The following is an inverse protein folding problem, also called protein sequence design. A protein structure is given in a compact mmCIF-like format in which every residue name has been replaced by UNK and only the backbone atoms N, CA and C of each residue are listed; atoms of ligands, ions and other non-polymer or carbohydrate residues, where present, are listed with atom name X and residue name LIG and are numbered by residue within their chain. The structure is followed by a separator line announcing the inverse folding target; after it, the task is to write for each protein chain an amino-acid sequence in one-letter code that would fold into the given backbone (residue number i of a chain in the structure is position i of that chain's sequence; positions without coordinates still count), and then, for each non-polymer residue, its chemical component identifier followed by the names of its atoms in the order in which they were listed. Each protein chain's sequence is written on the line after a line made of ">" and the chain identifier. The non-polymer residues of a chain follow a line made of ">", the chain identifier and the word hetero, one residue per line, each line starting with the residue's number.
data_IF_259983585488
#
_entry.id   IF_259983585488
#
_cell.length_a   1.000
_cell.length_b   1.000
_cell.length_c   1.000
_cell.angle_alpha   90.00
_cell.angle_beta   90.00
_cell.angle_gamma   90.00
#
_symmetry.space_group_name_H-M   'P 1'
#
loop_
_entity.id
_entity.type
_entity.pdbx_description
1 polymer ?
#
# COMPACT_ATOMS: atom_id res chain seq x y z
N UNK A 1 -5.46 -4.62 11.57
CA UNK A 1 -5.31 -3.97 12.86
C UNK A 1 -4.71 -2.67 13.55
N UNK A 2 -3.71 -2.34 13.23
CA UNK A 2 -3.12 -1.16 13.79
C UNK A 2 -3.49 0.52 13.27
N UNK A 3 -4.37 0.04 12.52
CA UNK A 3 -5.43 1.78 12.50
C UNK A 3 -6.84 1.95 13.02
N UNK A 4 -7.49 0.27 13.28
CA UNK A 4 -8.41 -0.01 14.10
C UNK A 4 -7.89 0.38 15.58
N UNK A 5 -7.43 0.08 16.11
CA UNK A 5 -6.60 0.68 17.18
C UNK A 5 -6.19 1.25 17.90
N UNK A 6 -5.37 2.47 16.49
CA UNK A 6 -5.29 3.75 16.97
C UNK A 6 -6.27 4.32 16.79
N UNK A 7 -7.62 4.02 15.79
CA UNK A 7 -9.13 4.66 16.28
C UNK A 7 -9.58 4.56 17.46
N UNK A 8 -9.27 3.02 17.99
CA UNK A 8 -10.09 3.05 19.42
C UNK A 8 -9.83 3.99 20.45
N UNK A 9 -7.64 4.00 20.33
CA UNK A 9 -7.16 4.80 21.77
C UNK A 9 -7.75 5.84 21.17
N UNK A 10 -8.33 6.58 20.34
CA UNK A 10 -8.53 7.96 20.15
C UNK A 10 -10.64 8.12 20.34
N UNK A 11 -11.00 7.14 20.91
CA UNK A 11 -11.92 6.83 21.53
C UNK A 11 -12.85 6.44 20.28
N UNK A 12 -12.72 6.65 19.35
CA UNK A 12 -13.80 5.81 18.15
C UNK A 12 -14.24 4.67 18.47
N UNK A 13 -15.40 4.10 18.37
CA UNK A 13 -16.13 3.52 17.93
C UNK A 13 -15.62 2.43 16.17
N UNK A 14 -15.64 1.60 16.47
CA UNK A 14 -14.86 1.25 15.29
C UNK A 14 -15.39 -0.48 14.71
N UNK A 15 -16.08 -0.12 13.41
CA UNK A 15 -17.03 -1.47 12.77
C UNK A 15 -16.05 -1.61 12.08
N UNK A 16 -15.67 -2.83 11.50
CA UNK A 16 -15.02 -2.92 10.29
C UNK A 16 -15.73 -4.04 9.38
N UNK A 17 -15.96 -3.49 8.09
CA UNK A 17 -16.50 -4.24 6.97
C UNK A 17 -15.36 -4.92 6.10
N UNK A 18 -15.03 -6.61 6.71
CA UNK A 18 -14.42 -7.30 6.09
C UNK A 18 -14.80 -7.93 4.82
N UNK A 19 -13.79 -8.60 4.23
CA UNK A 19 -14.27 -9.14 2.70
C UNK A 19 -13.89 -10.46 3.15
N UNK A 20 -14.58 -11.64 2.90
CA UNK A 20 -14.59 -13.18 2.78
C UNK A 20 -13.46 -13.37 2.27
N UNK A 21 -12.39 -13.97 2.47
CA UNK A 21 -11.15 -14.61 2.39
C UNK A 21 -10.26 -14.08 1.73
N UNK A 22 -10.20 -12.47 2.10
CA UNK A 22 -9.10 -11.64 2.03
C UNK A 22 -8.97 -10.97 3.49
N UNK A 23 -9.57 -10.51 4.47
CA UNK A 23 -9.36 -10.02 5.41
C UNK A 23 -9.16 -10.97 6.32
N UNK A 24 -7.96 -11.06 7.57
CA UNK A 24 -7.65 -11.56 8.78
C UNK A 24 -9.01 -11.76 9.51
N UNK A 25 -9.26 -12.93 10.10
CA UNK A 25 -10.10 -13.16 11.40
C UNK A 25 -9.73 -13.01 12.61
N UNK A 26 -8.75 -12.74 12.52
CA UNK A 26 -8.12 -11.86 13.82
C UNK A 26 -7.98 -10.38 13.79
N UNK A 27 -8.98 -9.83 12.66
CA UNK A 27 -9.66 -8.18 12.83
C UNK A 27 -10.20 -8.05 14.26
N UNK A 28 -11.14 -9.01 14.25
CA UNK A 28 -12.11 -8.99 15.08
C UNK A 28 -12.08 -8.91 16.67
N UNK A 29 -10.54 -9.40 16.58
CA UNK A 29 -10.47 -8.77 18.67
C UNK A 29 -9.69 -7.28 18.28
N UNK A 30 -9.62 -6.78 17.37
CA UNK A 30 -8.94 -5.04 17.18
C UNK A 30 -10.24 -4.37 16.46
N UNK A 31 -11.50 -4.76 16.97
CA UNK A 31 -12.68 -3.55 16.74
C UNK A 31 -13.47 -4.16 17.41
N UNK A 32 -14.66 -2.87 17.38
CA UNK A 32 -16.07 -3.04 18.55
C UNK A 32 -17.17 -3.75 17.82
N UNK A 33 -17.26 -4.26 16.38
CA UNK A 33 -18.05 -4.72 15.66
C UNK A 33 -17.41 -5.30 13.98
N UNK A 34 -18.07 -6.35 13.84
CA UNK A 34 -17.13 -6.87 12.52
C UNK A 34 -18.22 -7.38 11.16
N UNK A 35 -18.53 -6.94 9.97
CA UNK A 35 -19.26 -7.44 9.16
C UNK A 35 -18.52 -8.01 8.37
N UNK A 36 -19.19 -9.28 7.75
CA UNK A 36 -18.75 -10.13 6.73
C UNK A 36 -19.41 -9.95 5.18
N UNK A 37 -18.88 -9.51 4.34
CA UNK A 37 -19.53 -9.39 2.95
C UNK A 37 -18.71 -10.17 2.49
N UNK A 38 -19.29 -10.31 0.77
CA UNK A 38 -18.31 -10.74 -0.04
C UNK A 38 -17.98 -9.13 -1.37
N UNK A 39 -16.86 -9.68 -2.36
CA UNK A 39 -16.38 -8.75 -2.81
C UNK A 39 -17.47 -8.09 -3.58
N UNK A 40 -17.55 -6.91 -3.93
CA UNK A 40 -18.65 -6.32 -4.90
C UNK A 40 -19.87 -5.80 -4.00
N UNK A 41 -20.24 -6.45 -3.09
CA UNK A 41 -21.56 -6.08 -2.58
C UNK A 41 -21.47 -4.56 -1.62
N UNK A 42 -21.46 -3.30 -2.53
CA UNK A 42 -21.57 -2.29 -2.29
C UNK A 42 -22.30 -1.67 -1.68
N UNK A 43 -23.73 -2.02 -1.94
CA UNK A 43 -25.05 -1.77 -1.28
C UNK A 43 -24.89 -2.30 0.21
N UNK A 44 -24.34 -3.88 0.52
CA UNK A 44 -24.47 -4.27 1.68
C UNK A 44 -23.47 -3.64 2.14
N UNK A 45 -22.62 -3.47 2.18
CA UNK A 45 -21.62 -2.07 2.33
C UNK A 45 -21.84 -0.74 3.24
N UNK A 46 -22.40 -0.21 2.41
CA UNK A 46 -23.22 1.27 2.79
C UNK A 46 -24.29 0.89 3.74
N UNK A 47 -25.08 -0.15 3.15
CA UNK A 47 -26.34 -0.22 4.63
C UNK A 47 -25.93 -0.88 5.26
N UNK A 48 -24.83 -1.59 5.89
CA UNK A 48 -24.10 -1.99 7.07
C UNK A 48 -23.58 -0.70 7.82
N UNK A 49 -22.84 0.26 6.99
CA UNK A 49 -21.79 1.50 7.74
C UNK A 49 -23.44 2.16 8.40
N UNK A 50 -24.38 2.47 7.63
CA UNK A 50 -25.32 3.45 7.86
C UNK A 50 -25.97 2.86 9.04
N UNK A 51 -26.82 1.51 9.17
CA UNK A 51 -27.29 1.11 10.44
C UNK A 51 -26.61 1.34 11.77
N UNK A 52 -25.28 1.45 11.73
CA UNK A 52 -24.63 1.86 13.07
C UNK A 52 -23.75 3.13 12.82
N UNK A 53 -24.71 4.04 11.76
CA UNK A 53 -24.39 5.74 12.32
C UNK A 53 -23.09 5.65 11.87
N UNK A 54 -22.44 5.28 11.09
CA UNK A 54 -21.00 5.44 10.73
C UNK A 54 -20.81 6.51 9.39
N UNK A 55 -20.12 7.46 10.18
CA UNK A 55 -19.93 8.94 8.96
C UNK A 55 -18.67 8.98 8.32
N UNK A 56 -17.73 8.42 8.65
CA UNK A 56 -16.41 8.32 8.58
C UNK A 56 -15.70 7.19 8.43
N UNK A 57 -15.23 6.61 7.03
CA UNK A 57 -14.63 5.51 6.83
C UNK A 57 -13.23 5.54 6.79
N UNK A 58 -12.33 4.50 6.95
CA UNK A 58 -11.33 4.29 6.05
C UNK A 58 -11.03 2.89 5.40
N UNK A 59 -10.34 3.09 4.13
CA UNK A 59 -9.78 1.81 3.26
C UNK A 59 -8.56 1.27 3.82
N UNK A 60 -8.08 0.02 4.50
CA UNK A 60 -7.36 -0.43 4.33
C UNK A 60 -6.96 -1.46 3.90
N UNK A 61 -5.96 -2.17 3.66
CA UNK A 61 -5.41 -3.73 3.23
C UNK A 61 -5.18 -3.69 1.41
N UNK A 62 -4.98 -4.52 1.41
CA UNK A 62 -4.92 -5.46 0.26
C UNK A 62 -6.10 -6.39 -0.89
N UNK A 63 -6.42 -6.06 -1.60
CA UNK A 63 -7.42 -6.70 -2.07
C UNK A 63 -6.35 -7.48 -3.65
N UNK A 64 -6.13 -8.43 -4.08
CA UNK A 64 -5.23 -9.12 -4.66
C UNK A 64 -5.92 -8.90 -5.87
N UNK A 65 -5.65 -8.36 -7.21
CA UNK A 65 -5.79 -8.65 -8.41
C UNK A 65 -6.74 -9.49 -8.92
N UNK A 66 -5.93 -10.95 -9.15
CA UNK A 66 -6.49 -12.39 -9.43
C UNK A 66 -7.84 -12.38 -8.40
N UNK A 67 -7.85 -12.04 -7.44
CA UNK A 67 -9.26 -12.57 -6.44
C UNK A 67 -10.76 -11.47 -7.00
N UNK A 68 -9.81 -9.98 -7.76
CA UNK A 68 -10.93 -8.91 -8.59
C UNK A 68 -11.60 -9.75 -9.78
N UNK A 69 -11.29 -10.30 -10.42
CA UNK A 69 -11.09 -11.22 -11.74
C UNK A 69 -12.29 -12.42 -11.48
N UNK A 70 -11.67 -13.32 -10.28
CA UNK A 70 -11.82 -14.52 -10.12
C UNK A 70 -13.44 -14.61 -8.95
N UNK A 71 -13.58 -13.85 -8.12
CA UNK A 71 -14.50 -13.93 -7.17
C UNK A 71 -15.66 -12.78 -7.18
N UNK A 72 -15.76 -11.40 -7.62
CA UNK A 72 -16.58 -10.58 -7.71
C UNK A 72 -18.67 -11.22 -7.45
N UNK A 73 -18.63 -11.22 -6.42
CA UNK A 73 -20.38 -11.29 -6.47
C UNK A 73 -20.66 -10.03 -6.04
N UNK A 74 -20.74 -8.77 -7.06
CA UNK A 74 -21.89 -7.89 -7.16
C UNK A 74 -22.72 -7.90 -6.84
N UNK A 75 -23.57 -6.59 -5.87
CA UNK A 75 -24.90 -6.26 -6.03
C UNK A 75 -25.15 -5.39 -7.13
N UNK A 76 -26.57 -4.54 -6.96
CA UNK A 76 -26.80 -4.11 -7.76
C UNK A 76 -26.61 -2.68 -8.02
N UNK A 77 -26.03 -2.43 -6.71
CA UNK A 77 -25.40 -0.79 -6.53
C UNK A 77 -23.73 -1.13 -6.86
N UNK A 78 -23.32 -2.46 -6.74
CA UNK A 78 -21.93 -2.85 -7.30
C UNK A 78 -21.94 -2.79 -8.81
N UNK A 79 -22.80 -3.06 -9.26
CA UNK A 79 -23.24 -3.69 -10.45
C UNK A 79 -23.16 -2.28 -11.45
N UNK A 80 -23.68 -0.92 -11.02
CA UNK A 80 -24.22 0.20 -11.47
C UNK A 80 -23.09 1.03 -11.17
N UNK A 81 -22.05 0.78 -10.13
CA UNK A 81 -20.77 1.49 -10.44
C UNK A 81 -19.45 0.93 -11.24
N UNK A 82 -19.97 -0.03 -11.47
CA UNK A 82 -18.84 -1.16 -12.70
C UNK A 82 -19.22 -0.70 -14.29
N UNK A 83 -20.45 -0.48 -14.09
CA UNK A 83 -20.69 0.10 -15.47
C UNK A 83 -20.73 0.84 -16.06
N UNK A 84 -20.13 2.29 -14.66
CA UNK A 84 -19.08 3.38 -15.63
C UNK A 84 -18.46 3.36 -15.63
N UNK A 85 -17.78 2.63 -15.40
CA UNK A 85 -15.83 2.25 -15.54
C UNK A 85 -15.82 1.97 -16.93
N UNK A 86 -15.04 3.13 -17.33
CA UNK A 86 -14.20 2.55 -18.60
C UNK A 86 -13.57 1.88 -18.81
N UNK A 87 -12.16 2.11 -18.11
CA UNK A 87 -11.14 1.27 -17.66
C UNK A 87 -11.35 0.69 -15.92
N UNK A 88 -10.91 -0.81 -15.78
CA UNK A 88 -10.98 -1.12 -14.49
C UNK A 88 -9.44 -0.78 -13.65
N UNK A 89 -8.86 0.87 -13.79
CA UNK A 89 -7.50 1.18 -12.88
C UNK A 89 -8.43 0.66 -11.63
N UNK A 90 -7.04 0.26 -10.82
CA UNK A 90 -7.86 0.34 -9.04
C UNK A 90 -7.48 1.65 -8.45
N UNK A 91 -7.37 2.69 -9.03
CA UNK A 91 -7.70 4.27 -7.88
C UNK A 91 -8.91 4.39 -9.00
N UNK A 92 -9.59 4.26 -9.89
CA UNK A 92 -10.92 4.87 -10.54
C UNK A 92 -11.70 3.75 -9.46
N UNK A 93 -11.56 2.26 -9.80
CA UNK A 93 -12.99 1.77 -8.77
C UNK A 93 -12.64 2.00 -7.15
N UNK A 94 -11.71 2.40 -6.63
CA UNK A 94 -11.54 2.85 -5.03
C UNK A 94 -12.28 4.17 -5.51
N UNK A 95 -11.97 5.27 -6.28
CA UNK A 95 -12.95 6.53 -6.55
C UNK A 95 -14.28 6.59 -6.20
N UNK A 96 -14.41 5.55 -7.22
CA UNK A 96 -16.35 5.62 -7.50
C UNK A 96 -16.75 4.91 -6.31
N UNK A 97 -16.17 3.92 -5.80
CA UNK A 97 -16.69 3.27 -3.97
C UNK A 97 -16.83 4.72 -3.54
N UNK A 98 -15.92 5.51 -2.91
CA UNK A 98 -15.51 6.56 -2.22
C UNK A 98 -16.35 7.70 -2.79
N UNK A 99 -17.20 7.95 -3.73
CA UNK A 99 -17.60 8.59 -4.21
C UNK A 99 -19.55 8.31 -3.62
N UNK A 100 -19.66 6.98 -4.17
CA UNK A 100 -21.38 6.55 -3.79
C UNK A 100 -21.08 6.57 -2.02
N UNK A 101 -20.01 6.16 -1.56
CA UNK A 101 -19.74 6.31 -0.21
C UNK A 101 -20.23 8.16 0.83
N UNK A 102 -19.55 8.86 -0.26
CA UNK A 102 -20.17 10.25 -0.18
C UNK A 102 -21.17 10.29 -0.17
N UNK A 103 -21.91 10.09 -1.29
CA UNK A 103 -23.73 10.52 -1.87
C UNK A 103 -23.88 10.01 -0.35
N UNK A 104 -23.48 9.22 0.34
CA UNK A 104 -24.54 8.23 0.83
C UNK A 104 -24.31 8.65 2.20
N UNK A 105 -23.73 9.65 2.57
CA UNK A 105 -22.90 10.52 3.60
C UNK A 105 -21.99 10.20 4.55
N UNK A 106 -20.97 8.61 4.41
CA UNK A 106 -20.23 8.48 4.79
C UNK A 106 -18.59 8.80 3.96
N UNK A 107 -18.17 9.62 4.57
CA UNK A 107 -16.46 10.47 3.98
C UNK A 107 -15.51 9.46 4.24
N UNK A 108 -14.44 9.26 3.38
CA UNK A 108 -13.51 8.13 3.64
C UNK A 108 -12.42 9.56 4.03
N UNK A 109 -11.84 9.11 4.70
CA UNK A 109 -10.29 9.62 5.26
C UNK A 109 -9.47 8.35 5.11
N UNK A 110 -8.06 9.95 4.87
CA UNK A 110 -7.08 9.26 5.00
C UNK A 110 -6.46 8.22 6.11
N UNK A 111 -5.77 6.79 5.64
CA UNK A 111 -5.40 6.04 7.17
C UNK A 111 -4.22 6.32 8.01
N UNK A 112 -3.26 7.44 7.01
CA UNK A 112 -1.92 8.01 7.71
C UNK A 112 -2.52 8.97 8.68
N UNK A 113 -3.62 9.83 8.51
CA UNK A 113 -4.44 10.53 9.73
C UNK A 113 -4.51 9.77 11.09
N UNK A 114 -4.27 8.63 10.97
CA UNK A 114 -4.78 7.50 12.53
C UNK A 114 -3.37 7.01 12.55
N UNK A 115 -2.26 7.08 12.46
CA UNK A 115 -1.25 6.26 12.14
C UNK A 115 0.04 6.80 11.75
N UNK A 116 0.15 8.53 12.42
CA UNK A 116 0.88 9.37 11.72
C UNK A 116 3.34 8.78 11.43
N UNK A 117 2.65 8.21 13.09
CA UNK A 117 3.61 7.23 13.92
C UNK A 117 4.05 6.54 12.25
N UNK A 118 3.57 6.00 11.24
CA UNK A 118 3.98 5.21 10.73
C UNK A 118 4.26 5.52 9.41
N UNK A 119 4.31 6.81 8.83
CA UNK A 119 4.62 7.65 8.07
C UNK A 119 6.15 7.51 8.09
N UNK A 120 6.98 7.13 6.66
CA UNK A 120 8.33 7.56 6.77
C UNK A 120 9.05 9.05 6.78
N UNK A 121 9.88 9.00 7.85
CA UNK A 121 9.99 10.42 7.99
C UNK A 121 11.43 10.70 7.21
N UNK A 122 11.84 12.12 7.09
CA UNK A 122 12.85 11.98 6.15
C UNK A 122 14.38 11.84 6.52
N UNK A 123 15.46 11.43 5.67
CA UNK A 123 16.61 11.26 5.82
C UNK A 123 16.89 9.36 5.79
N UNK A 124 18.07 8.82 6.28
CA UNK A 124 18.17 7.31 6.45
C UNK A 124 18.10 7.19 7.57
N UNK A 125 17.14 5.98 7.89
CA UNK A 125 16.74 5.09 8.60
C UNK A 125 17.67 4.38 9.45
N UNK A 126 18.67 3.84 9.11
CA UNK A 126 19.79 3.09 8.70
C UNK A 126 21.02 3.24 9.05
N UNK A 127 21.59 2.32 10.14
CA UNK A 127 23.35 2.94 10.79
C UNK A 127 23.82 3.32 9.17
N UNK A 128 23.82 1.97 7.92
CA UNK A 128 24.72 2.35 6.74
C UNK A 128 24.06 3.56 5.56
N UNK A 129 24.20 4.71 5.20
CA UNK A 129 24.03 5.54 4.91
C UNK A 129 24.43 5.01 2.80
N UNK A 130 23.26 5.07 1.97
CA UNK A 130 23.65 5.15 0.64
C UNK A 130 25.18 5.54 0.20
N UNK A 131 26.11 5.38 -0.31
CA UNK A 131 27.16 5.30 -1.20
C UNK A 131 26.83 6.59 -1.87
N UNK A 132 27.40 7.75 -2.82
CA UNK A 132 27.24 8.66 -3.41
C UNK A 132 27.19 7.79 -5.17
N UNK A 133 27.25 6.82 -4.87
CA UNK A 133 27.13 5.87 -6.47
C UNK A 133 25.67 5.41 -5.97
N UNK A 134 25.05 4.97 -4.92
CA UNK A 134 24.05 4.49 -4.91
C UNK A 134 23.05 5.53 -4.80
N UNK A 135 23.29 7.32 -4.12
CA UNK A 135 22.41 8.00 -4.06
C UNK A 135 22.06 8.85 -5.47
N UNK A 136 23.14 8.32 -6.47
CA UNK A 136 22.85 8.47 -8.11
C UNK A 136 22.10 7.53 -8.35
N UNK A 137 21.93 6.11 -8.23
CA UNK A 137 20.99 5.04 -8.90
C UNK A 137 20.00 5.40 -7.76
N UNK A 138 19.29 6.08 -7.13
CA UNK A 138 18.16 6.39 -6.62
C UNK A 138 17.71 7.66 -7.15
N UNK A 139 18.33 8.47 -7.45
CA UNK A 139 17.49 9.89 -8.49
C UNK A 139 17.68 9.23 -9.83
N UNK A 140 18.14 7.70 -10.24
CA UNK A 140 17.75 7.29 -11.87
C UNK A 140 16.56 6.73 -11.33
N UNK A 141 16.53 5.86 -10.44
CA UNK A 141 14.93 5.40 -10.41
C UNK A 141 13.71 5.98 -9.72
N UNK A 142 14.31 6.65 -9.06
CA UNK A 142 13.03 7.71 -8.57
C UNK A 142 12.45 8.43 -9.61
N UNK A 143 13.14 8.76 -10.62
CA UNK A 143 12.62 9.64 -12.53
C UNK A 143 11.55 8.26 -12.44
N UNK A 144 12.19 7.16 -13.08
CA UNK A 144 11.16 6.09 -13.78
C UNK A 144 10.73 5.41 -12.98
N UNK A 145 10.48 5.54 -11.46
CA UNK A 145 9.53 5.21 -10.99
C UNK A 145 7.60 6.09 -10.84
N UNK A 146 8.89 7.41 -10.86
CA UNK A 146 7.20 8.34 -10.85
C UNK A 146 6.57 8.57 -12.12
N UNK A 147 7.68 8.47 -13.19
CA UNK A 147 6.80 7.75 -15.18
C UNK A 147 5.95 6.70 -14.57
N UNK A 148 6.08 5.00 -13.92
CA UNK A 148 6.02 4.48 -13.68
C UNK A 148 4.45 4.77 -13.32
N UNK A 149 4.44 5.42 -11.97
CA UNK A 149 3.16 5.63 -11.50
C UNK A 149 2.19 6.33 -12.29
N UNK A 150 2.88 7.46 -12.96
CA UNK A 150 1.98 8.68 -13.74
C UNK A 150 1.55 7.65 -15.08
N UNK A 151 1.45 6.40 -15.37
CA UNK A 151 1.26 6.02 -16.17
C UNK A 151 0.16 4.60 -15.53
N UNK A 152 0.56 4.70 -14.94
CA UNK A 152 -0.78 4.13 -13.54
C UNK A 152 -0.22 2.47 -13.40
N UNK A 153 0.78 1.90 -14.14
CA UNK A 153 1.41 0.48 -14.23
C UNK A 153 1.27 0.41 -12.89
N UNK A 154 2.91 1.05 -12.30
CA UNK A 154 3.36 0.13 -10.61
C UNK A 154 3.85 1.72 -10.08
N UNK A 155 5.01 1.50 -8.97
CA UNK A 155 5.69 2.81 -7.91
C UNK A 155 6.65 1.93 -7.66
N UNK A 156 7.37 0.42 -7.98
CA UNK A 156 8.81 0.37 -7.66
C UNK A 156 9.40 0.04 -8.65
N UNK A 157 10.89 0.32 -9.08
CA UNK A 157 11.49 0.31 -9.80
C UNK A 157 13.06 -0.10 -9.40
N UNK A 158 14.16 -1.52 -9.94
CA UNK A 158 14.86 -1.77 -9.08
C UNK A 158 15.61 -1.59 -10.41
N UNK A 159 17.44 -1.21 -10.17
CA UNK A 159 18.03 -0.41 -10.75
C UNK A 159 19.16 -1.12 -10.67
N UNK A 160 19.86 -0.91 -11.18
CA UNK A 160 21.62 -1.50 -10.81
C UNK A 160 22.37 -0.62 -12.11
N UNK A 161 23.48 0.40 -11.82
CA UNK A 161 24.61 0.54 -12.81
C UNK A 161 23.80 1.51 -14.07
N UNK A 162 22.66 2.76 -13.07
CA UNK A 162 21.92 3.16 -13.55
C UNK A 162 21.26 2.26 -15.14
N UNK A 163 20.91 1.24 -14.74
CA UNK A 163 20.18 0.31 -15.63
C UNK A 163 18.91 -0.09 -14.98
N UNK A 164 17.91 -0.10 -15.67
CA UNK A 164 16.44 -0.68 -14.66
C UNK A 164 16.44 -2.04 -15.28
N UNK A 165 16.34 -2.80 -14.32
CA UNK A 165 16.42 -4.11 -13.78
C UNK A 165 15.27 -5.18 -13.67
N UNK A 166 14.17 -4.25 -13.06
CA UNK A 166 12.72 -4.48 -12.94
C UNK A 166 11.94 -3.46 -12.44
N UNK A 167 10.86 -3.55 -13.09
CA UNK A 167 9.15 -2.62 -13.18
C UNK A 167 8.51 -3.25 -12.64
N UNK A 168 7.89 -2.87 -11.53
CA UNK A 168 6.18 -3.26 -10.74
C UNK A 168 5.69 -3.07 -12.02
N UNK A 169 4.29 -4.13 -11.82
CA UNK A 169 3.30 -4.32 -12.95
C UNK A 169 2.46 -5.07 -11.71
N UNK A 170 1.57 -5.72 -12.55
CA UNK A 170 0.73 -6.68 -12.26
C UNK A 170 1.02 -7.81 -10.54
N UNK A 171 2.28 -8.31 -10.72
CA UNK A 171 3.12 -9.19 -10.22
C UNK A 171 3.09 -8.16 -8.40
N UNK A 172 3.72 -6.83 -8.43
CA UNK A 172 3.60 -6.46 -7.02
C UNK A 172 4.79 -6.30 -6.60
N UNK A 173 5.33 -6.03 -5.57
CA UNK A 173 6.69 -4.86 -5.22
C UNK A 173 7.61 -6.02 -4.65
N UNK A 174 7.20 -7.14 -4.12
CA UNK A 174 8.06 -8.07 -4.07
C UNK A 174 8.71 -9.39 -4.58
N UNK A 175 7.72 -9.55 -5.87
CA UNK A 175 8.16 -10.44 -6.94
C UNK A 175 9.23 -9.37 -7.67
N UNK A 176 8.77 -8.24 -8.03
CA UNK A 176 9.48 -7.08 -8.81
C UNK A 176 10.91 -7.30 -8.25
N UNK A 177 11.11 -6.77 -6.81
CA UNK A 177 12.40 -7.17 -6.28
C UNK A 177 13.12 -7.77 -6.26
N UNK A 178 12.44 -9.47 -6.48
CA UNK A 178 13.29 -10.79 -6.91
C UNK A 178 13.73 -10.91 -7.80
N UNK A 179 12.68 -10.43 -9.06
CA UNK A 179 13.37 -10.49 -10.38
C UNK A 179 14.61 -9.55 -10.69
N UNK A 180 14.09 -7.91 -10.28
CA UNK A 180 15.49 -7.32 -10.59
C UNK A 180 16.42 -7.41 -9.82
N UNK A 181 16.45 -8.14 -8.50
CA UNK A 181 17.61 -8.53 -7.98
C UNK A 181 18.40 -10.22 -8.20
N UNK A 182 17.65 -10.60 -8.77
CA UNK A 182 18.49 -11.42 -9.47
C UNK A 182 19.56 -11.34 -10.61
N UNK A 183 19.01 -10.02 -11.59
CA UNK A 183 19.18 -9.94 -12.85
C UNK A 183 20.46 -9.13 -12.55
N UNK A 184 20.27 -8.00 -11.14
CA UNK A 184 21.13 -7.43 -10.54
C UNK A 184 22.83 -8.45 -10.11
N UNK A 185 22.22 -9.73 -9.38
CA UNK A 185 23.49 -10.48 -9.05
C UNK A 185 23.60 -10.24 -7.15
N UNK A 186 24.23 -9.12 -6.98
CA UNK A 186 24.06 -7.80 -5.81
C UNK A 186 23.40 -6.67 -5.88
N UNK A 187 23.74 -5.44 -5.04
CA UNK A 187 23.63 -4.61 -4.45
C UNK A 187 22.66 -3.39 -5.88
N UNK A 188 21.36 -4.38 -5.69
CA UNK A 188 20.77 -3.34 -6.34
C UNK A 188 19.52 -2.43 -5.76
N UNK A 189 19.61 -1.66 -6.32
CA UNK A 189 18.91 -0.57 -5.37
C UNK A 189 17.51 0.02 -5.78
N UNK A 190 16.67 -0.73 -4.71
CA UNK A 190 14.88 -0.92 -4.89
C UNK A 190 14.70 0.99 -4.90
N UNK A 191 14.09 1.20 -5.70
CA UNK A 191 13.08 2.76 -5.49
C UNK A 191 11.56 2.19 -5.56
N UNK A 192 10.86 2.93 -4.52
CA UNK A 192 9.47 2.75 -4.20
C UNK A 192 8.80 4.27 -3.64
N UNK A 193 7.80 4.57 -4.64
CA UNK A 193 7.58 6.09 -4.50
C UNK A 193 5.58 6.06 -4.61
N UNK A 194 5.53 7.32 -4.02
CA UNK A 194 3.97 7.27 -4.37
C UNK A 194 3.29 8.05 -5.96
N UNK A 195 2.35 7.06 -6.31
CA UNK A 195 1.88 7.43 -7.76
C UNK A 195 1.92 9.30 -7.89
N UNK A 196 2.16 9.92 -8.65
CA UNK A 196 2.01 11.22 -8.76
C UNK A 196 0.49 11.75 -8.55
N UNK A 197 -0.31 10.86 -9.45
CA UNK A 197 -1.98 10.96 -9.26
C UNK A 197 -2.85 10.63 -8.02
N UNK A 198 -1.79 10.03 -6.89
CA UNK A 198 -2.34 8.98 -5.85
C UNK A 198 -3.21 9.44 -4.96
N UNK A 199 -4.72 8.63 -4.48
CA UNK A 199 -5.39 9.15 -3.69
C UNK A 199 -4.90 8.57 -2.36
N UNK A 200 -4.06 9.45 -1.61
CA UNK A 200 -4.08 9.06 -0.06
C UNK A 200 -4.88 8.15 0.71
N UNK A 201 -5.84 8.93 0.54
CA UNK A 201 -6.91 8.06 1.56
C UNK A 201 -7.46 6.73 1.11
N UNK A 202 -6.78 6.46 0.01
CA UNK A 202 -7.62 4.77 -0.37
C UNK A 202 -5.95 3.75 -0.45
N UNK A 203 -5.20 4.42 -0.81
CA UNK A 203 -3.94 3.97 -1.48
C UNK A 203 -2.89 4.46 -0.67
N UNK A 204 -2.43 4.24 0.27
CA UNK A 204 -0.55 4.72 1.04
C UNK A 204 0.45 3.43 0.56
N UNK A 205 1.49 3.68 -0.42
CA UNK A 205 2.41 3.03 -0.40
C UNK A 205 2.82 2.75 0.91
N UNK A 206 3.55 1.85 1.26
CA UNK A 206 4.07 0.85 2.55
C UNK A 206 5.04 -0.01 2.04
N UNK A 207 5.81 -0.56 2.96
CA UNK A 207 7.44 -1.53 3.33
C UNK A 207 7.08 -1.72 4.43
N UNK A 208 7.43 -2.86 4.56
CA UNK A 208 7.67 -3.63 5.51
C UNK A 208 9.07 -4.49 6.09
N UNK A 209 8.63 -5.58 7.20
CA UNK A 209 10.16 -6.52 7.39
C UNK A 209 10.17 -7.22 6.45
N UNK A 210 8.87 -7.22 5.52
CA UNK A 210 8.86 -8.79 4.74
C UNK A 210 9.67 -8.19 3.36
N UNK A 211 9.07 -6.92 3.13
CA UNK A 211 10.04 -6.72 1.98
C UNK A 211 11.58 -6.09 1.91
N UNK A 212 12.46 -6.25 3.32
CA UNK A 212 13.39 -5.95 3.57
C UNK A 212 14.36 -7.72 3.35
N UNK A 213 13.04 -8.52 4.00
CA UNK A 213 13.53 -10.18 3.80
C UNK A 213 13.93 -10.27 2.71
N UNK A 214 13.11 -9.98 1.42
CA UNK A 214 12.92 -10.16 0.10
C UNK A 214 14.14 -9.57 -0.44
N UNK A 215 14.50 -8.17 -0.03
CA UNK A 215 15.74 -7.45 -0.23
C UNK A 215 16.82 -8.40 -0.36
N UNK A 216 17.03 -8.97 1.04
CA UNK A 216 18.14 -9.47 1.34
C UNK A 216 18.29 -10.83 0.58
N UNK A 217 17.42 -11.71 0.05
CA UNK A 217 17.37 -13.07 -0.54
C UNK A 217 18.06 -12.46 -1.93
N UNK A 218 18.21 -11.60 -2.31
CA UNK A 218 18.94 -10.73 -3.75
C UNK A 218 19.80 -10.36 -3.50
N UNK A 219 20.29 -9.83 -2.03
CA UNK A 219 21.42 -9.24 -2.09
C UNK A 219 21.13 -7.48 -2.62
N UNK A 220 20.29 -6.84 -2.39
CA UNK A 220 20.07 -5.84 -2.73
C UNK A 220 20.69 -4.69 -1.47
N UNK A 221 21.11 -3.54 -1.71
CA UNK A 221 21.78 -2.76 -0.92
C UNK A 221 21.11 -1.28 -0.35
N UNK A 222 20.04 -1.01 -1.08
CA UNK A 222 19.12 -0.13 -1.09
C UNK A 222 17.77 -0.27 -1.03
N UNK A 223 16.88 0.09 -0.13
CA UNK A 223 15.67 0.70 -0.25
C UNK A 223 15.62 2.39 -0.13
N UNK A 224 14.76 3.09 -1.22
CA UNK A 224 14.76 4.40 -1.01
C UNK A 224 13.37 4.46 -1.06
N UNK A 225 12.54 5.10 -0.12
CA UNK A 225 11.08 5.39 0.14
C UNK A 225 10.66 7.54 0.19
N UNK A 226 9.20 7.51 -0.21
CA UNK A 226 8.97 8.84 -0.39
C UNK A 226 8.49 9.33 0.66
N UNK A 227 9.35 9.82 1.93
CA UNK A 227 8.65 10.28 3.24
C UNK A 227 7.54 11.63 3.03
N UNK A 228 7.04 11.16 4.31
CA UNK A 228 5.81 11.76 4.54
C UNK A 228 4.55 10.91 3.80
N UNK A 229 4.76 9.66 2.85
CA UNK A 229 4.07 9.38 1.68
C UNK A 229 3.81 7.87 1.92
N UNK A 230 5.12 7.29 2.54
CA UNK A 230 5.15 5.69 2.75
C UNK A 230 4.86 5.26 4.26
N UNK A 231 4.11 4.26 4.26
CA UNK A 231 3.82 4.02 5.72
C UNK A 231 5.11 2.50 6.05
N UNK A 232 5.52 2.82 6.83
CA UNK A 232 6.47 1.48 7.49
C UNK A 232 6.20 1.10 8.66
N UNK A 233 5.54 -0.52 7.94
CA UNK A 233 5.36 -1.47 8.90
C UNK A 233 6.25 -2.59 9.67
N UNK A 234 6.31 -2.47 11.03
CA UNK A 234 6.73 -3.17 11.91
C UNK A 234 8.27 -2.44 11.84
N UNK A 235 8.50 -1.12 11.71
CA UNK A 235 9.61 0.05 11.93
C UNK A 235 10.54 -0.59 12.48
N UNK A 236 10.18 -0.78 13.67
CA UNK A 236 12.13 -1.15 14.66
C UNK A 236 12.45 -2.48 14.29
N UNK A 237 11.88 -3.31 13.86
CA UNK A 237 12.30 -4.86 13.87
C UNK A 237 12.91 -4.25 12.01
N UNK A 238 12.22 -4.05 11.30
CA UNK A 238 12.47 -4.07 10.17
C UNK A 238 13.66 -3.42 9.70
N UNK A 239 14.17 -1.99 10.69
CA UNK A 239 15.34 -1.46 10.43
C UNK A 239 16.51 -2.39 11.41
N UNK A 240 16.61 -3.10 12.17
CA UNK A 240 17.28 -3.62 12.83
C UNK A 240 18.14 -5.07 12.00
N UNK A 241 16.47 -5.59 11.29
CA UNK A 241 16.61 -6.70 10.13
C UNK A 241 17.64 -6.15 9.17
N UNK A 242 17.22 -4.83 8.71
CA UNK A 242 18.20 -4.26 7.71
C UNK A 242 19.60 -3.62 7.72
N UNK A 243 19.57 -3.36 8.98
CA UNK A 243 21.25 -3.01 9.82
C UNK A 243 22.18 -4.43 9.65
N UNK A 244 21.39 -5.61 10.64
CA UNK A 244 22.05 -6.81 10.19
C UNK A 244 22.76 -7.60 8.83
N UNK A 245 21.79 -6.97 7.80
CA UNK A 245 21.96 -7.62 6.32
C UNK A 245 22.69 -6.08 5.46
N UNK A 246 23.13 -5.63 6.00
CA UNK A 246 23.94 -4.06 5.63
C UNK A 246 23.05 -3.40 4.38
N UNK A 247 21.67 -3.33 4.47
CA UNK A 247 20.76 -3.00 3.46
C UNK A 247 20.80 -1.10 4.07
N UNK A 248 20.61 -0.15 3.59
CA UNK A 248 20.50 1.20 3.56
C UNK A 248 18.77 1.13 3.19
N UNK A 249 18.08 2.15 4.18
CA UNK A 249 16.77 2.40 4.11
C UNK A 249 16.78 4.25 4.08
N UNK A 250 16.55 4.96 3.13
CA UNK A 250 16.40 5.93 2.83
C UNK A 250 14.98 6.40 3.19
N UNK A 251 14.83 7.69 2.71
CA UNK A 251 13.32 8.41 2.64
C UNK A 251 13.84 9.78 2.50
N UNK A 252 12.99 10.07 1.01
CA UNK A 252 13.40 11.32 0.11
C UNK A 252 11.96 12.27 0.04
#
# INVERSE_FOLDING_TARGET
>A
MKIALAARKRGSRVVAVAHHGETDPSLADSVDEIVWIKLGQLGHLIRSLKKRGVRQAVMAGTITKKRMFENILPDLKGLKVMSKLAVFHDDDILRAVASELSREGIEIVGSAGYVPELLAPAGCLTRRKPSKAEEEEIRFGWSIAKELGRLDIGQCVVVRKRTVLALEAIEGTDQTILRGGKLAGEKAVVVKVSKPNQDMRFDVPSVGLDTVKVMAQVKASVLAVEAGKTLLFDRPEMISYADKQGISITSL
#
